data_IF_514875296810
#
_entry.id   IF_514875296810
#
_cell.length_a   1.000
_cell.length_b   1.000
_cell.length_c   1.000
_cell.angle_alpha   90.00
_cell.angle_beta   90.00
_cell.angle_gamma   90.00
#
_symmetry.space_group_name_H-M   'P 1'
#
loop_
_entity.id
_entity.type
_entity.pdbx_description
1 polymer ?
#
# COMPACT_ATOMS: atom_id res chain seq x y z
N UNK A 1 5.95 -6.90 11.39
CA UNK A 1 7.18 -6.95 11.75
C UNK A 1 7.24 -4.97 12.07
N UNK A 2 8.10 -4.71 13.00
CA UNK A 2 7.20 -3.08 13.61
C UNK A 2 7.79 -1.65 12.70
N UNK A 3 9.30 -2.32 11.81
CA UNK A 3 10.09 -1.24 11.56
C UNK A 3 10.82 -2.00 10.08
N UNK A 4 11.80 -1.51 9.29
CA UNK A 4 12.71 -1.86 8.34
C UNK A 4 14.04 -2.16 8.81
N UNK A 5 14.51 -3.18 8.79
CA UNK A 5 15.47 -3.99 9.49
C UNK A 5 16.07 -4.94 8.58
N UNK A 6 17.48 -5.21 9.27
CA UNK A 6 18.41 -6.61 8.60
C UNK A 6 18.58 -7.51 9.92
N UNK A 7 17.66 -8.58 9.48
CA UNK A 7 18.39 -10.10 10.14
C UNK A 7 19.90 -10.12 10.88
N UNK A 8 19.78 -10.03 12.47
CA UNK A 8 21.01 -10.34 13.03
C UNK A 8 20.98 -11.78 13.61
N UNK A 9 20.26 -12.52 14.09
CA UNK A 9 20.21 -13.72 14.66
C UNK A 9 18.78 -14.27 14.70
N UNK A 10 18.83 -15.77 14.70
CA UNK A 10 17.23 -16.09 15.22
C UNK A 10 17.25 -17.57 14.25
N UNK A 11 16.07 -18.09 14.12
CA UNK A 11 15.92 -19.66 13.70
C UNK A 11 14.80 -19.65 13.21
N UNK A 12 14.57 -20.17 11.64
CA UNK A 12 13.42 -20.53 11.26
C UNK A 12 12.26 -19.76 10.95
N UNK A 13 12.93 -18.30 10.51
CA UNK A 13 12.08 -17.17 10.50
C UNK A 13 11.56 -17.48 8.66
N UNK A 14 10.12 -17.31 8.78
CA UNK A 14 8.95 -17.15 7.86
C UNK A 14 8.31 -15.50 7.91
N UNK A 15 9.09 -14.96 6.82
CA UNK A 15 7.74 -14.06 6.68
C UNK A 15 7.13 -13.84 5.45
N UNK A 16 5.59 -13.49 5.48
CA UNK A 16 4.57 -13.40 4.26
C UNK A 16 4.58 -11.73 4.04
N UNK A 17 4.80 -11.26 3.06
CA UNK A 17 5.51 -10.20 2.63
C UNK A 17 4.37 -9.94 1.66
N UNK A 18 2.74 -10.27 1.52
CA UNK A 18 1.88 -10.20 0.97
C UNK A 18 1.19 -8.92 0.73
N UNK A 19 1.31 -8.35 1.89
CA UNK A 19 0.92 -7.14 2.92
C UNK A 19 1.40 -5.88 2.09
N UNK A 20 2.74 -5.96 1.81
CA UNK A 20 3.52 -5.15 1.04
C UNK A 20 3.66 -5.43 -0.49
N UNK A 21 3.84 -6.32 -0.77
CA UNK A 21 3.79 -6.78 -2.82
C UNK A 21 2.37 -6.77 -2.93
N UNK A 22 1.21 -7.21 -2.37
CA UNK A 22 -0.09 -7.60 -2.87
C UNK A 22 -0.31 -8.56 -4.02
N UNK A 23 1.08 -9.69 -4.22
CA UNK A 23 1.07 -11.21 -4.74
C UNK A 23 1.02 -11.86 -3.99
N UNK A 24 -0.24 -12.91 -4.57
CA UNK A 24 -0.93 -13.93 -3.50
C UNK A 24 0.51 -14.97 -3.42
N UNK A 25 1.10 -15.54 -1.80
CA UNK A 25 1.70 -16.35 -1.56
C UNK A 25 3.77 -16.09 -1.67
N UNK A 26 3.66 -14.28 -0.94
CA UNK A 26 4.84 -14.65 -1.18
C UNK A 26 5.57 -14.64 0.58
N UNK A 27 6.00 -16.00 0.83
CA UNK A 27 6.27 -16.57 2.23
C UNK A 27 7.78 -16.88 1.80
N UNK A 28 8.33 -15.93 2.30
CA UNK A 28 9.83 -15.76 2.11
C UNK A 28 10.49 -16.27 3.82
N UNK A 29 11.83 -17.18 3.52
CA UNK A 29 12.75 -17.82 4.30
C UNK A 29 13.67 -16.13 4.97
N UNK A 30 13.99 -16.03 6.21
CA UNK A 30 15.05 -15.04 6.28
C UNK A 30 15.68 -15.68 6.98
N UNK A 31 16.91 -15.42 5.87
CA UNK A 31 18.59 -15.75 6.38
C UNK A 31 19.56 -15.10 5.83
N UNK A 32 20.86 -15.67 5.37
CA UNK A 32 21.80 -14.88 4.99
C UNK A 32 21.32 -13.88 3.67
N UNK A 33 21.35 -15.35 2.92
CA UNK A 33 20.96 -14.38 2.02
C UNK A 33 19.63 -13.63 1.30
N UNK A 34 19.13 -13.58 2.32
CA UNK A 34 17.65 -12.44 2.43
C UNK A 34 17.99 -11.84 3.33
N UNK A 35 18.60 -11.38 4.24
CA UNK A 35 18.42 -10.58 5.66
C UNK A 35 17.86 -9.55 5.49
N UNK A 36 16.52 -8.87 4.88
CA UNK A 36 15.47 -7.81 4.87
C UNK A 36 14.65 -7.82 5.65
N UNK A 37 14.14 -7.21 6.25
CA UNK A 37 12.71 -7.53 7.27
C UNK A 37 11.85 -6.13 6.86
N UNK A 38 11.06 -6.23 6.33
CA UNK A 38 10.13 -4.87 6.54
C UNK A 38 8.99 -5.08 7.07
N UNK A 39 8.72 -3.44 7.47
CA UNK A 39 7.46 -3.06 8.18
C UNK A 39 6.66 -3.18 7.47
N UNK A 40 5.58 -3.76 8.52
CA UNK A 40 3.83 -4.00 7.21
C UNK A 40 4.09 -5.56 7.12
N UNK A 41 5.00 -6.17 7.42
CA UNK A 41 5.55 -8.03 7.11
C UNK A 41 4.57 -8.49 8.37
N UNK A 42 4.68 -9.41 7.95
CA UNK A 42 3.83 -11.03 8.82
C UNK A 42 4.83 -12.03 9.34
N UNK A 43 5.33 -12.20 10.63
CA UNK A 43 5.92 -13.19 10.95
C UNK A 43 5.22 -14.64 11.01
N UNK A 44 5.40 -15.41 10.46
CA UNK A 44 4.03 -16.75 10.23
C UNK A 44 4.97 -17.75 11.32
N UNK A 45 6.25 -17.86 11.08
CA UNK A 45 7.12 -18.68 12.18
C UNK A 45 8.37 -18.41 12.08
N UNK A 46 8.90 -18.64 13.33
CA UNK A 46 10.62 -18.63 13.59
C UNK A 46 10.33 -17.31 14.77
N UNK A 47 11.54 -17.35 15.64
CA UNK A 47 11.64 -15.88 15.99
C UNK A 47 13.27 -15.44 16.09
N UNK A 48 13.70 -14.08 16.03
CA UNK A 48 14.68 -13.53 15.75
C UNK A 48 15.20 -12.17 16.06
N UNK A 49 16.31 -11.61 16.16
CA UNK A 49 16.48 -10.37 16.88
C UNK A 49 17.29 -9.58 14.82
N UNK A 50 16.51 -8.19 15.20
CA UNK A 50 16.55 -7.82 13.62
C UNK A 50 17.56 -6.59 14.40
N UNK A 51 17.92 -5.85 13.39
CA UNK A 51 19.04 -4.92 13.49
C UNK A 51 18.22 -3.50 12.64
N UNK A 52 17.37 -2.45 13.72
CA UNK A 52 16.62 -1.89 12.76
C UNK A 52 17.28 -0.80 11.88
N UNK A 53 16.60 -0.58 11.02
CA UNK A 53 17.53 0.39 10.00
C UNK A 53 16.40 1.97 9.44
N UNK A 54 15.08 1.60 9.31
CA UNK A 54 14.21 2.89 9.71
C UNK A 54 12.91 2.60 9.87
N UNK A 55 12.88 3.59 10.58
CA UNK A 55 11.14 3.51 11.16
C UNK A 55 10.64 4.87 10.52
N UNK A 56 8.98 4.57 10.86
CA UNK A 56 8.09 5.66 10.67
C UNK A 56 8.04 5.37 9.34
N UNK A 57 7.72 6.75 8.62
CA UNK A 57 7.25 7.15 7.48
C UNK A 57 8.68 6.85 6.44
N UNK A 58 9.86 6.69 6.87
CA UNK A 58 10.85 6.37 6.41
C UNK A 58 11.39 4.70 5.86
N UNK A 59 10.04 4.36 6.26
CA UNK A 59 10.47 2.58 6.13
C UNK A 59 9.85 2.99 4.68
N UNK A 60 9.56 1.63 4.24
CA UNK A 60 9.00 0.68 2.94
C UNK A 60 7.68 1.27 3.02
N UNK A 61 6.73 0.44 4.20
CA UNK A 61 5.61 0.85 4.36
C UNK A 61 5.08 1.77 4.58
N UNK A 62 5.93 2.76 5.03
CA UNK A 62 5.53 4.14 5.82
C UNK A 62 5.27 4.96 4.78
N UNK A 63 6.42 4.81 3.42
CA UNK A 63 6.51 5.28 1.85
C UNK A 63 5.50 4.74 1.11
N UNK A 64 4.48 4.02 1.24
CA UNK A 64 4.00 3.44 0.28
C UNK A 64 2.39 4.40 0.98
N UNK A 65 2.41 4.41 2.01
CA UNK A 65 1.09 4.94 2.87
C UNK A 65 1.43 6.48 2.48
N UNK A 66 2.80 6.90 2.36
CA UNK A 66 2.74 8.48 2.05
C UNK A 66 2.44 9.15 0.67
N UNK A 67 2.86 8.04 -0.43
CA UNK A 67 2.77 8.14 -1.59
C UNK A 67 0.99 8.52 -1.53
N UNK A 68 0.84 9.55 -1.93
CA UNK A 68 -0.56 9.47 -2.03
C UNK A 68 -1.02 8.68 -2.76
N UNK A 69 -2.12 7.63 -2.77
CA UNK A 69 -2.88 7.29 -3.56
C UNK A 69 -3.30 8.48 -4.68
N UNK A 70 -3.31 8.19 -5.91
CA UNK A 70 -3.45 9.26 -6.47
C UNK A 70 -5.22 9.09 -6.41
N UNK A 71 -6.03 9.12 -5.38
CA UNK A 71 -6.88 9.82 -5.02
C UNK A 71 -7.37 11.15 -4.39
N UNK A 72 -6.34 11.62 -4.74
CA UNK A 72 -6.23 13.24 -4.61
C UNK A 72 -6.82 13.66 -5.81
N UNK A 73 -7.82 13.26 -5.73
CA UNK A 73 -9.04 14.33 -6.56
C UNK A 73 -8.98 14.43 -8.16
N UNK A 74 -8.45 13.62 -8.77
CA UNK A 74 -8.07 12.95 -9.57
C UNK A 74 -9.42 12.28 -10.20
N UNK A 75 -10.32 12.94 -10.91
CA UNK A 75 -12.01 12.46 -11.53
C UNK A 75 -11.20 11.17 -12.64
N UNK A 76 -11.25 10.06 -11.79
CA UNK A 76 -11.22 8.99 -13.03
C UNK A 76 -12.07 9.17 -13.80
N UNK A 77 -10.99 8.82 -15.18
CA UNK A 77 -11.51 9.09 -16.96
C UNK A 77 -12.96 8.54 -16.74
N UNK A 78 -13.63 7.63 -16.09
CA UNK A 78 -15.00 7.57 -15.70
C UNK A 78 -16.19 8.31 -15.42
N UNK A 79 -15.92 9.58 -13.92
CA UNK A 79 -16.19 10.11 -13.55
C UNK A 79 -16.13 12.18 -13.94
N UNK A 80 -15.80 11.54 -15.24
CA UNK A 80 -15.43 13.01 -15.79
C UNK A 80 -16.80 12.55 -16.96
N UNK A 81 -16.66 11.61 -17.63
CA UNK A 81 -17.92 11.39 -18.07
C UNK A 81 -19.13 11.43 -18.34
N UNK A 82 -19.39 10.66 -16.44
CA UNK A 82 -20.37 11.18 -15.96
C UNK A 82 -21.00 12.30 -15.80
N UNK A 83 -20.13 13.25 -15.22
CA UNK A 83 -20.16 14.53 -14.86
C UNK A 83 -20.45 15.30 -16.39
N UNK A 84 -20.12 14.84 -17.32
CA UNK A 84 -20.63 15.68 -18.73
C UNK A 84 -21.85 15.33 -18.81
N UNK A 85 -22.56 14.51 -18.76
CA UNK A 85 -23.88 13.48 -19.18
C UNK A 85 -24.92 14.44 -18.38
N UNK A 86 -24.37 14.26 -17.03
CA UNK A 86 -25.13 15.29 -15.92
C UNK A 86 -25.15 16.34 -15.81
N UNK A 87 -23.82 17.37 -16.78
CA UNK A 87 -24.46 18.10 -17.07
C UNK A 87 -25.46 18.89 -18.21
N UNK A 88 -25.34 17.83 -19.00
CA UNK A 88 -26.57 18.20 -20.44
C UNK A 88 -28.04 17.85 -19.64
N UNK A 89 -28.12 16.94 -18.67
CA UNK A 89 -29.05 16.83 -18.24
C UNK A 89 -29.80 18.22 -17.22
N UNK A 90 -28.74 18.69 -16.80
CA UNK A 90 -29.26 19.55 -15.81
C UNK A 90 -29.70 21.20 -16.55
N UNK A 91 -29.08 21.27 -17.64
CA UNK A 91 -29.37 21.94 -18.15
C UNK A 91 -30.81 22.02 -18.89
N UNK A 92 -30.68 21.15 -19.58
CA UNK A 92 -32.50 21.03 -20.30
C UNK A 92 -33.33 20.95 -19.23
N UNK A 93 -33.22 20.54 -17.92
CA UNK A 93 -34.36 20.53 -17.21
C UNK A 93 -34.59 22.06 -16.34
N UNK A 94 -33.55 22.55 -16.78
CA UNK A 94 -33.54 23.99 -16.34
C UNK A 94 -33.70 25.40 -17.34
N UNK A 95 -33.94 24.94 -18.70
CA UNK A 95 -34.53 25.31 -19.75
C UNK A 95 -36.31 25.18 -19.67
N UNK A 96 -36.79 23.93 -19.28
CA UNK A 96 -37.87 23.13 -18.84
C UNK A 96 -38.76 24.48 -17.91
N UNK A 97 -37.42 24.62 -16.71
CA UNK A 97 -37.95 25.10 -15.66
C UNK A 97 -38.77 27.04 -15.78
N UNK A 98 -37.93 27.07 -16.65
CA UNK A 98 -38.03 28.79 -16.87
C UNK A 98 -39.16 29.37 -17.75
N UNK A 99 -39.50 28.47 -18.91
CA UNK A 99 -41.14 28.21 -20.04
C UNK A 99 -41.70 27.77 -19.37
#
# INVERSE_FOLDING_TARGET
VPADGLFVSGSSVKIDETSLTGVSEPVIMVGVENPFLWSGTKVQDGSCNMLVATVGMRTRWGKLMATPSEGGDVETPLRVKLKGVATIIQKIGLFFAVV
#
